data_IF_818314528017
#
_entry.id   IF_818314528017
#
_cell.length_a   1.000
_cell.length_b   1.000
_cell.length_c   1.000
_cell.angle_alpha   90.00
_cell.angle_beta   90.00
_cell.angle_gamma   90.00
#
_symmetry.space_group_name_H-M   'P 1'
#
loop_
_entity.id
_entity.type
_entity.pdbx_description
1 polymer ?
#
# COMPACT_ATOMS: atom_id res chain seq x y z
N UNK A 1 -19.64 -9.40 -38.74
CA UNK A 1 -20.96 -9.44 -37.42
C UNK A 1 -20.22 -10.63 -36.76
N UNK A 2 -20.33 -10.11 -35.45
CA UNK A 2 -19.82 -11.24 -34.14
C UNK A 2 -19.89 -12.78 -34.52
N UNK A 3 -19.52 -13.44 -34.30
CA UNK A 3 -19.96 -14.66 -35.01
C UNK A 3 -20.74 -15.84 -34.11
N UNK A 4 -20.65 -14.91 -32.24
CA UNK A 4 -21.52 -15.36 -31.04
C UNK A 4 -21.43 -14.21 -30.27
N UNK A 5 -22.68 -13.24 -30.26
CA UNK A 5 -22.74 -12.11 -29.34
C UNK A 5 -23.11 -12.91 -28.04
N UNK A 6 -23.32 -13.86 -27.76
CA UNK A 6 -23.50 -14.18 -26.50
C UNK A 6 -22.26 -14.40 -25.73
N UNK A 7 -20.91 -15.04 -26.25
CA UNK A 7 -20.03 -15.19 -26.28
C UNK A 7 -19.11 -14.20 -25.32
N UNK A 8 -19.49 -12.86 -26.83
CA UNK A 8 -19.07 -11.91 -26.46
C UNK A 8 -19.06 -10.75 -25.07
N UNK A 9 -20.98 -11.22 -25.06
CA UNK A 9 -21.45 -10.70 -23.88
C UNK A 9 -20.41 -10.97 -22.71
N UNK A 10 -21.02 -12.96 -22.73
CA UNK A 10 -20.24 -13.06 -21.42
C UNK A 10 -18.95 -13.05 -20.93
N UNK A 11 -18.08 -12.88 -22.03
CA UNK A 11 -16.74 -12.64 -21.82
C UNK A 11 -16.24 -10.79 -20.73
N UNK A 12 -17.36 -9.87 -21.85
CA UNK A 12 -17.21 -8.82 -21.00
C UNK A 12 -18.28 -8.75 -19.84
N UNK A 13 -19.05 -9.37 -19.72
CA UNK A 13 -19.82 -9.43 -18.35
C UNK A 13 -18.47 -9.89 -16.97
N UNK A 14 -17.72 -11.26 -17.60
CA UNK A 14 -16.14 -11.20 -16.63
C UNK A 14 -15.73 -10.56 -15.93
N UNK A 15 -15.25 -9.60 -17.65
CA UNK A 15 -13.99 -8.43 -17.02
C UNK A 15 -14.97 -7.82 -16.41
N UNK A 16 -16.02 -7.08 -16.46
CA UNK A 16 -16.75 -6.41 -15.78
C UNK A 16 -17.12 -6.99 -14.59
N UNK A 17 -17.01 -7.89 -13.77
CA UNK A 17 -17.49 -8.37 -12.46
C UNK A 17 -16.30 -8.75 -11.76
N UNK A 18 -14.98 -9.02 -12.73
CA UNK A 18 -13.42 -9.55 -11.98
C UNK A 18 -13.04 -7.81 -11.86
N UNK A 19 -13.24 -6.87 -12.33
CA UNK A 19 -13.19 -5.41 -11.99
C UNK A 19 -13.65 -4.95 -10.95
N UNK A 20 -15.18 -5.46 -10.62
CA UNK A 20 -15.86 -4.55 -9.66
C UNK A 20 -15.06 -5.45 -8.58
N UNK A 21 -14.67 -6.88 -8.32
CA UNK A 21 -13.96 -7.54 -7.20
C UNK A 21 -12.92 -7.01 -6.86
N UNK A 22 -11.81 -6.57 -7.91
CA UNK A 22 -10.50 -6.08 -7.71
C UNK A 22 -10.84 -4.39 -7.22
N UNK A 23 -12.07 -3.95 -7.56
CA UNK A 23 -12.28 -2.40 -6.69
C UNK A 23 -12.23 -2.88 -5.40
N UNK A 24 -13.38 -3.57 -4.96
CA UNK A 24 -13.85 -3.89 -3.79
C UNK A 24 -12.82 -4.46 -3.03
N UNK A 25 -12.13 -4.94 -3.12
CA UNK A 25 -10.90 -5.55 -2.94
C UNK A 25 -10.04 -4.82 -2.40
N UNK A 26 -9.51 -3.56 -3.23
CA UNK A 26 -8.81 -2.78 -3.18
C UNK A 26 -8.93 -1.92 -2.20
N UNK A 27 -9.92 -1.27 -2.41
CA UNK A 27 -10.97 -0.73 -1.18
C UNK A 27 -11.07 -1.16 -0.15
N UNK A 28 -11.95 -2.37 -0.16
CA UNK A 28 -11.81 -2.80 1.39
C UNK A 28 -10.13 -3.03 1.98
N UNK A 29 -8.79 -3.26 0.96
CA UNK A 29 -8.10 -2.90 2.22
C UNK A 29 -6.93 -2.01 2.23
N UNK A 30 -7.69 -0.37 1.90
CA UNK A 30 -7.36 0.89 2.03
C UNK A 30 -7.49 1.33 3.64
N UNK A 31 -9.32 0.91 3.51
CA UNK A 31 -10.06 1.19 4.65
C UNK A 31 -9.15 0.11 5.79
N UNK A 32 -8.62 -1.13 5.36
CA UNK A 32 -8.09 -1.82 6.63
C UNK A 32 -7.02 -1.04 7.29
N UNK A 33 -6.26 -0.83 6.03
CA UNK A 33 -5.10 -0.05 6.17
C UNK A 33 -5.29 1.34 6.99
N UNK A 34 -6.50 2.41 7.22
CA UNK A 34 -6.62 3.19 7.73
C UNK A 34 -7.20 2.57 8.74
N UNK A 35 -7.35 1.70 9.70
CA UNK A 35 -8.02 1.05 10.67
C UNK A 35 -6.67 0.44 11.23
N UNK A 36 -5.51 0.10 10.72
CA UNK A 36 -4.10 -0.24 11.00
C UNK A 36 -3.57 0.70 11.44
N UNK A 37 -3.62 2.09 10.69
CA UNK A 37 -2.91 3.12 11.25
C UNK A 37 -3.63 3.89 11.99
N UNK A 38 -4.97 3.97 12.61
CA UNK A 38 -6.16 4.17 13.61
C UNK A 38 -5.14 3.69 14.97
N UNK A 39 -5.17 1.91 14.77
CA UNK A 39 -4.87 1.12 15.83
C UNK A 39 -3.30 1.43 16.33
N UNK A 40 -2.45 1.90 15.42
CA UNK A 40 -1.14 2.38 15.28
C UNK A 40 -1.02 3.53 16.55
N UNK A 41 -1.82 4.66 15.97
CA UNK A 41 -2.34 5.72 17.15
C UNK A 41 -2.30 5.54 18.36
N UNK A 42 -3.30 4.39 18.62
CA UNK A 42 -3.81 3.98 19.70
C UNK A 42 -2.83 3.28 20.49
N UNK A 43 -1.88 2.69 20.11
CA UNK A 43 -1.27 1.69 20.98
C UNK A 43 0.14 3.10 21.08
N UNK A 44 0.46 3.38 20.00
CA UNK A 44 1.33 4.72 20.64
C UNK A 44 1.08 5.50 22.03
N UNK A 45 0.27 5.93 21.59
CA UNK A 45 -0.69 6.65 22.97
C UNK A 45 -0.67 5.85 24.18
N UNK A 46 -0.83 4.74 24.49
CA UNK A 46 -1.14 3.77 25.50
C UNK A 46 0.67 3.60 25.73
N UNK A 47 0.89 2.97 25.04
CA UNK A 47 2.31 3.10 25.54
C UNK A 47 2.89 4.66 25.96
N UNK A 48 2.61 5.63 25.22
CA UNK A 48 3.31 6.81 26.08
C UNK A 48 2.99 6.71 27.39
N UNK A 49 1.45 7.01 27.44
CA UNK A 49 0.94 7.12 28.52
C UNK A 49 1.21 5.97 30.13
N UNK A 50 1.63 4.80 29.55
CA UNK A 50 2.20 3.71 30.10
C UNK A 50 3.63 3.74 30.73
N UNK A 51 4.49 4.39 29.92
CA UNK A 51 5.96 4.92 29.75
C UNK A 51 5.96 6.14 31.06
N UNK A 52 5.36 7.23 30.36
CA UNK A 52 4.94 8.22 31.52
C UNK A 52 4.43 7.64 33.21
N UNK A 53 3.69 6.68 33.14
CA UNK A 53 3.66 6.55 34.95
C UNK A 53 4.73 5.54 35.62
N UNK A 54 4.95 4.80 34.19
CA UNK A 54 6.21 4.06 34.79
C UNK A 54 7.24 4.63 35.34
N UNK A 55 7.49 6.13 34.54
CA UNK A 55 8.46 6.43 34.70
C UNK A 55 8.42 7.92 36.26
N UNK A 56 7.20 8.55 36.28
CA UNK A 56 6.93 8.65 37.81
C UNK A 56 6.92 7.92 38.40
N UNK A 57 6.49 6.57 38.84
CA UNK A 57 6.63 5.61 39.92
C UNK A 57 8.42 5.41 39.88
N UNK A 58 9.01 5.05 39.44
CA UNK A 58 10.18 5.18 38.94
C UNK A 58 11.23 6.24 39.79
N UNK A 59 10.29 7.74 39.57
CA UNK A 59 10.99 8.67 39.91
C UNK A 59 10.55 8.81 41.55
N UNK A 60 9.45 8.54 41.65
CA UNK A 60 8.66 8.53 43.28
C UNK A 60 9.61 7.56 44.42
N UNK A 61 9.97 6.36 43.89
CA UNK A 61 10.95 5.52 44.48
C UNK A 61 12.44 6.17 44.56
N UNK A 62 13.10 6.59 43.65
CA UNK A 62 14.32 7.15 43.87
C UNK A 62 14.84 7.98 44.99
N UNK A 63 15.59 7.92 45.75
CA UNK A 63 15.73 9.00 47.34
C UNK A 63 17.02 9.71 46.50
N UNK A 64 17.36 9.63 45.45
CA UNK A 64 18.66 10.76 44.75
C UNK A 64 17.70 11.33 43.55
N UNK A 65 17.20 12.60 44.11
CA UNK A 65 16.79 13.55 42.91
C UNK A 65 17.54 13.66 41.27
N UNK A 66 18.90 13.99 41.61
CA UNK A 66 19.76 13.98 40.59
C UNK A 66 19.87 12.76 39.71
N UNK A 67 19.79 11.94 40.04
CA UNK A 67 19.67 10.43 39.41
C UNK A 67 18.74 9.79 38.72
N UNK A 68 17.49 10.74 39.27
CA UNK A 68 16.03 10.83 38.90
C UNK A 68 16.18 11.57 37.69
N UNK A 69 16.48 12.88 37.56
CA UNK A 69 16.91 13.71 36.49
C UNK A 69 17.25 13.26 35.15
N UNK A 70 18.19 12.30 35.50
CA UNK A 70 18.93 11.95 34.55
C UNK A 70 18.61 10.94 33.61
N UNK A 71 18.07 10.03 34.84
CA UNK A 71 17.18 9.09 33.78
C UNK A 71 15.77 9.65 33.28
N UNK A 72 15.44 10.21 33.49
CA UNK A 72 14.09 10.93 33.02
C UNK A 72 14.69 11.49 31.87
N UNK A 73 15.94 12.35 31.44
CA UNK A 73 16.32 13.41 30.49
C UNK A 73 16.65 12.21 29.03
N UNK A 74 17.29 10.87 29.71
CA UNK A 74 17.78 10.32 28.87
C UNK A 74 16.42 8.95 28.25
N UNK A 75 15.49 9.18 28.94
CA UNK A 75 14.58 8.82 28.56
C UNK A 75 13.68 9.07 28.06
N UNK A 76 13.11 10.64 28.19
CA UNK A 76 12.94 11.78 27.09
C UNK A 76 13.17 12.14 25.50
N UNK A 77 14.62 11.53 25.41
CA UNK A 77 15.15 11.26 24.24
C UNK A 77 14.92 9.86 23.66
N UNK A 78 14.14 9.27 24.26
CA UNK A 78 13.26 7.72 23.56
C UNK A 78 12.09 7.62 23.61
N UNK A 79 11.42 8.28 24.56
CA UNK A 79 9.96 8.32 24.93
C UNK A 79 9.36 8.32 23.50
N UNK A 80 9.33 8.62 22.51
CA UNK A 80 8.61 8.87 21.21
C UNK A 80 9.68 7.55 20.39
N UNK A 81 9.22 6.04 20.51
CA UNK A 81 9.49 5.42 19.53
C UNK A 81 9.39 5.81 18.30
N UNK A 82 9.69 6.62 17.88
CA UNK A 82 9.41 6.95 16.28
C UNK A 82 9.80 6.41 15.64
N UNK A 83 11.24 5.32 15.66
CA UNK A 83 11.51 4.53 14.88
C UNK A 83 10.91 3.01 15.02
N UNK A 84 10.27 2.65 15.91
CA UNK A 84 9.34 1.74 15.85
C UNK A 84 7.83 2.25 15.12
N UNK A 85 7.53 3.32 15.30
CA UNK A 85 6.34 3.63 15.10
C UNK A 85 5.97 3.96 13.08
N UNK A 86 7.31 4.41 12.77
CA UNK A 86 7.79 4.73 10.99
C UNK A 86 7.94 3.10 10.61
N UNK A 87 8.38 1.82 11.23
CA UNK A 87 8.92 0.62 10.79
C UNK A 87 7.28 0.02 10.75
N UNK A 88 6.51 -0.19 11.84
CA UNK A 88 5.25 -0.58 11.61
C UNK A 88 4.38 -0.19 10.50
N UNK A 89 4.15 1.18 10.36
CA UNK A 89 3.64 2.29 9.66
C UNK A 89 4.28 1.89 7.86
N UNK A 90 5.65 1.51 7.67
CA UNK A 90 6.10 0.98 6.65
C UNK A 90 5.68 -0.32 6.60
N UNK A 91 5.42 -1.06 7.49
CA UNK A 91 5.09 -2.64 7.17
C UNK A 91 3.47 -2.56 6.72
N UNK A 92 2.65 -1.55 7.27
CA UNK A 92 0.79 -1.38 6.40
C UNK A 92 0.99 -0.76 5.05
N UNK A 93 2.08 0.11 4.96
CA UNK A 93 2.00 0.57 3.51
C UNK A 93 3.04 -0.67 2.04
N UNK A 94 3.62 -1.44 3.20
CA UNK A 94 4.27 -2.48 2.23
C UNK A 94 3.33 -3.55 2.03
N UNK A 95 2.44 -3.91 2.87
CA UNK A 95 1.26 -5.09 2.80
C UNK A 95 0.22 -4.15 1.75
N UNK A 96 0.06 -2.75 1.73
CA UNK A 96 -1.11 -2.16 0.43
C UNK A 96 -0.66 -2.19 -0.58
N UNK A 97 0.89 -2.14 -0.60
CA UNK A 97 1.23 -2.32 -1.47
C UNK A 97 1.67 -3.76 -2.65
N UNK A 98 1.40 -4.70 -1.63
CA UNK A 98 1.96 -5.89 -2.23
C UNK A 98 0.69 -6.22 -2.68
N UNK A 99 -1.16 -6.02 -2.36
CA UNK A 99 -2.32 -6.57 -2.31
C UNK A 99 -2.57 -6.01 -3.91
N UNK A 100 -2.30 -4.45 -3.78
CA UNK A 100 -2.11 -3.61 -5.44
C UNK A 100 -1.96 -4.43 -6.21
N UNK A 101 -0.30 -5.20 -6.29
CA UNK A 101 0.45 -4.90 -7.49
C UNK A 101 -0.28 -6.49 -7.86
N UNK A 102 -0.49 -7.70 -6.49
CA UNK A 102 -1.35 -9.02 -6.56
C UNK A 102 -2.40 -8.55 -7.57
N UNK A 103 -3.20 -7.98 -7.40
CA UNK A 103 -4.47 -7.68 -7.86
C UNK A 103 -4.41 -7.31 -9.16
N UNK A 104 -3.03 -6.35 -9.69
CA UNK A 104 -2.73 -5.85 -10.63
C UNK A 104 -2.19 -6.87 -12.02
N UNK A 105 -1.67 -7.53 -11.08
CA UNK A 105 -0.87 -9.43 -11.55
C UNK A 105 -2.17 -10.48 -12.38
N UNK A 106 -2.98 -10.38 -11.51
CA UNK A 106 -4.08 -11.15 -11.75
C UNK A 106 -4.71 -10.82 -12.64
N UNK A 107 -5.11 -9.13 -12.73
CA UNK A 107 -6.14 -8.81 -14.32
C UNK A 107 -5.04 -8.89 -15.43
N UNK A 108 -3.73 -8.78 -15.55
CA UNK A 108 -2.87 -8.95 -16.27
C UNK A 108 -3.12 -10.51 -16.89
N UNK A 109 -3.48 -11.29 -16.46
CA UNK A 109 -3.46 -13.01 -16.30
C UNK A 109 -4.60 -13.19 -16.92
N UNK A 110 -5.92 -12.82 -16.60
CA UNK A 110 -6.95 -12.89 -16.76
C UNK A 110 -7.20 -11.97 -17.90
N UNK A 111 -6.40 -11.30 -18.44
CA UNK A 111 -6.70 -10.39 -19.72
C UNK A 111 -6.02 -10.95 -20.31
N UNK A 112 -4.69 -11.73 -20.90
CA UNK A 112 -4.03 -12.34 -20.94
C UNK A 112 -4.78 -13.56 -21.59
N UNK A 113 -5.50 -14.37 -20.64
CA UNK A 113 -6.14 -15.74 -21.09
C UNK A 113 -7.55 -15.55 -21.33
N UNK A 114 -8.48 -14.50 -21.25
CA UNK A 114 -9.77 -14.22 -22.45
C UNK A 114 -9.64 -13.31 -22.94
N UNK A 115 -8.77 -12.92 -23.47
CA UNK A 115 -8.26 -11.86 -24.58
C UNK A 115 -7.22 -12.99 -25.76
N UNK A 116 -6.72 -13.99 -25.06
CA UNK A 116 -5.95 -14.89 -26.37
C UNK A 116 -6.79 -15.65 -26.40
N UNK A 117 -7.83 -16.53 -25.52
CA UNK A 117 -8.80 -17.03 -26.30
C UNK A 117 -9.84 -16.12 -27.26
N UNK A 118 -10.48 -15.41 -27.30
CA UNK A 118 -11.09 -14.70 -28.32
C UNK A 118 -10.15 -14.22 -29.68
N UNK A 119 -8.72 -14.36 -29.42
CA UNK A 119 -8.26 -14.09 -30.75
C UNK A 119 -8.16 -15.55 -31.24
N UNK A 120 -7.80 -16.53 -30.61
CA UNK A 120 -7.84 -17.93 -31.56
C UNK A 120 -9.64 -18.15 -31.60
N UNK A 121 -10.57 -17.77 -31.09
CA UNK A 121 -11.20 -18.12 -31.62
C UNK A 121 -11.86 -16.97 -32.89
N UNK A 122 -11.38 -16.40 -32.69
CA UNK A 122 -11.53 -15.20 -34.42
C UNK A 122 -10.20 -15.47 -35.38
N UNK A 123 -9.21 -15.80 -34.72
CA UNK A 123 -8.10 -16.46 -36.05
C UNK A 123 -8.33 -17.95 -36.90
N UNK A 124 -9.69 -18.70 -36.25
CA UNK A 124 -9.99 -19.67 -36.81
C UNK A 124 -10.99 -19.79 -37.63
N UNK A 125 -11.67 -19.28 -37.59
CA UNK A 125 -13.14 -18.67 -38.20
C UNK A 125 -12.50 -17.47 -39.33
N UNK A 126 -11.76 -16.57 -39.74
CA UNK A 126 -11.31 -15.51 -40.62
C UNK A 126 -11.57 -15.71 -42.03
N UNK A 127 -13.04 -14.71 -41.93
CA UNK A 127 -13.72 -14.32 -43.03
C UNK A 127 -12.77 -13.33 -43.19
N UNK A 128 -12.47 -12.28 -44.77
CA UNK A 128 -11.98 -10.94 -44.69
C UNK A 128 -13.47 -10.13 -43.74
N UNK A 129 -12.71 -9.22 -43.22
CA UNK A 129 -12.91 -8.30 -43.03
C UNK A 129 -13.21 -8.20 -41.49
N UNK A 130 -12.18 -9.19 -41.14
CA UNK A 130 -12.14 -9.49 -39.16
C UNK A 130 -10.97 -8.52 -38.92
N UNK A 131 -9.97 -7.57 -39.32
CA UNK A 131 -9.17 -7.31 -39.17
C UNK A 131 -9.27 -5.80 -38.22
N UNK A 132 -10.28 -5.80 -38.02
CA UNK A 132 -10.63 -4.61 -36.78
C UNK A 132 -11.30 -4.80 -35.56
N UNK A 133 -11.42 -6.27 -35.54
CA UNK A 133 -11.57 -7.00 -34.26
C UNK A 133 -10.62 -7.41 -33.68
N UNK A 134 -9.56 -7.89 -34.46
CA UNK A 134 -7.93 -8.17 -33.76
C UNK A 134 -7.55 -6.96 -33.17
N UNK A 135 -7.39 -5.79 -33.89
CA UNK A 135 -6.63 -4.48 -33.60
C UNK A 135 -7.36 -4.07 -31.99
N UNK A 136 -8.89 -4.12 -32.22
CA UNK A 136 -9.45 -3.72 -30.84
C UNK A 136 -8.77 -4.48 -29.96
N UNK A 137 -8.69 -6.13 -30.08
CA UNK A 137 -8.66 -7.06 -29.02
C UNK A 137 -6.88 -6.64 -28.41
N UNK A 138 -6.08 -6.13 -29.48
CA UNK A 138 -5.01 -5.80 -29.48
C UNK A 138 -4.85 -4.44 -28.21
N UNK A 139 -4.98 -3.50 -28.65
CA UNK A 139 -5.55 -2.30 -28.17
C UNK A 139 -6.29 -2.31 -26.80
N UNK A 140 -6.60 -3.43 -26.50
CA UNK A 140 -7.38 -3.66 -25.04
C UNK A 140 -6.07 -4.35 -23.97
N UNK A 141 -5.20 -5.36 -24.74
CA UNK A 141 -4.57 -6.14 -24.55
C UNK A 141 -2.91 -4.82 -23.83
N UNK A 142 -2.98 -3.89 -24.79
CA UNK A 142 -1.47 -2.81 -24.48
C UNK A 142 -2.04 -2.26 -23.51
N UNK A 143 -3.52 -1.63 -23.70
CA UNK A 143 -4.04 -0.73 -22.50
C UNK A 143 -3.71 -1.21 -21.19
N UNK A 144 -4.48 -2.72 -20.78
CA UNK A 144 -4.38 -3.04 -19.38
C UNK A 144 -2.59 -3.45 -18.87
N UNK A 145 -1.85 -3.76 -19.75
CA UNK A 145 -0.63 -3.55 -19.76
C UNK A 145 -0.44 -2.21 -19.13
N UNK A 146 -0.32 -1.43 -19.77
CA UNK A 146 0.28 0.13 -19.71
C UNK A 146 -0.78 0.25 -17.90
N UNK A 147 -1.80 -0.05 -17.61
CA UNK A 147 -2.52 0.30 -16.40
C UNK A 147 -1.87 -0.12 -15.31
N UNK A 148 -1.39 -1.83 -15.71
CA UNK A 148 -0.75 -2.23 -14.40
C UNK A 148 0.65 -1.38 -14.43
N UNK A 149 1.41 -0.88 -15.40
CA UNK A 149 2.69 0.10 -15.60
C UNK A 149 2.55 0.97 -14.42
N UNK A 150 1.46 1.70 -14.58
CA UNK A 150 1.23 2.90 -14.04
C UNK A 150 0.69 2.91 -12.65
N UNK A 151 -0.23 1.86 -12.02
CA UNK A 151 -0.07 1.25 -10.59
C UNK A 151 1.08 1.06 -9.97
N UNK A 152 1.92 0.20 -10.78
CA UNK A 152 2.98 -0.43 -10.04
C UNK A 152 3.89 1.51 -10.23
N UNK A 153 3.93 2.24 -10.87
CA UNK A 153 4.66 3.09 -10.73
C UNK A 153 4.02 4.12 -9.72
N UNK A 154 2.57 4.19 -9.67
CA UNK A 154 2.18 5.24 -8.41
C UNK A 154 2.46 4.74 -7.27
N UNK A 155 2.05 3.50 -7.13
CA UNK A 155 2.79 2.74 -5.81
C UNK A 155 3.85 3.03 -5.54
N UNK A 156 5.11 2.40 -6.63
CA UNK A 156 6.73 2.68 -6.02
C UNK A 156 6.86 4.51 -5.75
N UNK A 157 6.28 5.44 -5.94
CA UNK A 157 6.40 7.12 -5.86
C UNK A 157 5.22 7.28 -4.64
N UNK A 158 4.49 7.04 -4.25
CA UNK A 158 3.94 6.53 -2.63
C UNK A 158 5.37 6.58 -1.63
N UNK A 159 5.27 4.95 -2.15
CA UNK A 159 6.62 4.37 -1.32
C UNK A 159 7.56 5.24 -0.96
N UNK A 160 8.43 5.77 -2.09
CA UNK A 160 9.47 6.53 -2.05
C UNK A 160 9.16 8.37 -1.28
N UNK A 161 8.31 8.55 -1.60
CA UNK A 161 7.71 9.51 -1.17
C UNK A 161 7.46 9.76 0.49
N UNK A 162 7.18 8.32 1.02
CA UNK A 162 7.12 7.95 2.42
C UNK A 162 8.37 8.02 3.12
N UNK A 163 9.07 7.45 2.49
CA UNK A 163 10.38 7.15 2.93
C UNK A 163 11.64 8.59 2.92
N UNK A 164 11.03 9.67 1.97
CA UNK A 164 11.71 10.52 1.68
C UNK A 164 10.94 11.74 3.34
N UNK A 165 10.09 11.46 3.29
CA UNK A 165 9.34 12.29 4.64
C UNK A 165 9.72 11.67 5.98
N UNK A 166 10.03 10.33 5.78
CA UNK A 166 10.67 9.60 6.99
C UNK A 166 12.30 9.61 7.52
N UNK A 167 12.46 9.94 6.52
CA UNK A 167 14.36 10.26 6.30
C UNK A 167 14.06 12.48 6.96
N UNK A 168 13.75 13.15 6.46
CA UNK A 168 13.38 14.25 6.60
C UNK A 168 13.03 14.36 8.04
N UNK A 169 12.20 13.51 9.06
CA UNK A 169 11.37 13.62 10.02
C UNK A 169 12.73 13.35 11.06
N UNK A 170 13.45 11.62 10.72
CA UNK A 170 14.47 11.35 11.31
C UNK A 170 15.48 12.64 11.19
N UNK A 171 15.82 13.21 10.31
CA UNK A 171 16.81 14.12 10.76
C UNK A 171 16.38 15.57 11.61
N UNK A 172 15.05 15.99 11.35
CA UNK A 172 14.87 16.65 12.45
C UNK A 172 15.08 16.57 13.45
N UNK A 173 14.84 15.45 14.20
CA UNK A 173 14.64 14.66 15.42
C UNK A 173 16.16 14.91 15.92
N UNK A 174 16.88 14.64 14.89
CA UNK A 174 18.88 14.32 15.40
C UNK A 174 18.98 15.91 15.73
N UNK A 175 18.59 17.01 14.36
CA UNK A 175 18.93 17.97 14.81
C UNK A 175 18.14 19.03 16.13
N UNK A 176 17.00 18.52 16.32
CA UNK A 176 16.15 18.86 18.16
C UNK A 176 17.28 18.67 18.98
N UNK A 177 17.68 17.18 18.88
CA UNK A 177 18.64 16.35 19.87
C UNK A 177 19.90 17.66 20.10
N UNK A 178 20.74 18.07 19.17
CA UNK A 178 21.98 18.55 19.12
C UNK A 178 21.58 20.06 19.45
N UNK A 179 20.56 20.33 19.43
CA UNK A 179 20.34 21.81 19.84
C UNK A 179 19.60 21.85 21.61
N UNK A 180 19.54 21.14 22.09
CA UNK A 180 19.44 20.61 23.48
C UNK A 180 20.55 20.11 24.81
N UNK A 181 21.98 20.15 23.91
CA UNK A 181 22.77 19.78 24.04
C UNK A 181 23.95 20.75 24.66
N UNK A 182 23.62 22.20 24.30
CA UNK A 182 24.33 23.53 24.41
C UNK A 182 23.24 24.50 25.35
#
# INVERSE_FOLDING_TARGET
MFQNPEQFAQATKALFEFQLETFNTLTSKAVQGLEQVVQLNIDTARSGVEKSLATGREMSQTSDPKAAMAAASARMQNLTNVAEYNHQLGQILTEIHSEFTNAAEAHLAEARTNLSALIYDVTKNVRPGSENAVEIVKTAIDNAFKGYEEVTKATRQAVGAFEQQLAKAATLAEQQGKQTQH
#
